data_IF_984175525810
#
_entry.id   IF_984175525810
#
_cell.length_a   1.000
_cell.length_b   1.000
_cell.length_c   1.000
_cell.angle_alpha   90.00
_cell.angle_beta   90.00
_cell.angle_gamma   90.00
#
_symmetry.space_group_name_H-M   'P 1'
#
loop_
_entity.id
_entity.type
_entity.pdbx_description
1 polymer ?
#
# COMPACT_ATOMS: atom_id res chain seq x y z
N UNK A 1 51.95 -33.04 16.08
CA UNK A 1 50.96 -32.65 14.74
C UNK A 1 49.31 -32.67 15.18
N UNK A 2 48.67 -32.07 15.44
CA UNK A 2 47.50 -31.40 15.65
C UNK A 2 47.02 -31.44 14.15
N UNK A 3 45.85 -32.45 13.52
CA UNK A 3 45.20 -31.98 12.83
C UNK A 3 43.62 -31.65 13.08
N UNK A 4 43.83 -30.01 13.00
CA UNK A 4 42.27 -29.58 12.66
C UNK A 4 41.17 -30.34 12.21
N UNK A 5 40.33 -30.51 12.60
CA UNK A 5 39.10 -30.92 12.16
C UNK A 5 37.92 -29.89 12.04
N UNK A 6 38.30 -28.81 11.31
CA UNK A 6 36.98 -27.73 11.33
C UNK A 6 35.97 -28.39 10.49
N UNK A 7 35.10 -29.37 10.49
CA UNK A 7 34.21 -30.15 9.92
C UNK A 7 32.72 -29.20 9.65
N UNK A 8 32.52 -28.02 9.01
CA UNK A 8 31.29 -27.72 8.18
C UNK A 8 30.28 -28.91 8.22
N UNK A 9 29.51 -28.84 9.59
CA UNK A 9 28.30 -29.27 9.76
C UNK A 9 27.19 -28.59 8.63
N UNK A 10 27.14 -28.17 7.49
CA UNK A 10 25.92 -27.82 6.80
C UNK A 10 25.06 -28.76 6.81
N UNK A 11 23.95 -28.04 7.52
CA UNK A 11 22.36 -28.26 8.17
C UNK A 11 21.94 -28.65 6.91
N UNK A 12 22.24 -29.67 6.08
CA UNK A 12 21.00 -30.26 5.16
C UNK A 12 19.53 -30.36 5.09
N UNK A 13 19.27 -30.63 6.39
CA UNK A 13 18.01 -30.86 6.45
C UNK A 13 16.91 -29.17 6.42
N UNK A 14 16.90 -28.71 5.20
CA UNK A 14 15.74 -27.77 4.41
C UNK A 14 14.75 -28.56 4.89
N UNK A 15 14.03 -28.49 5.97
CA UNK A 15 12.50 -28.46 6.48
C UNK A 15 11.68 -27.78 5.42
N UNK A 16 10.59 -28.50 5.09
CA UNK A 16 9.51 -27.72 4.45
C UNK A 16 9.02 -26.22 4.72
N UNK A 17 8.91 -26.55 6.15
CA UNK A 17 9.28 -25.13 7.02
C UNK A 17 9.80 -24.13 6.67
N UNK A 18 11.10 -24.08 6.92
CA UNK A 18 11.86 -22.94 6.18
C UNK A 18 11.55 -22.32 4.87
N UNK A 19 11.16 -23.12 3.74
CA UNK A 19 10.77 -22.52 2.43
C UNK A 19 9.68 -22.21 2.58
N UNK A 20 9.02 -22.38 3.89
CA UNK A 20 7.23 -21.34 3.69
C UNK A 20 7.95 -19.85 4.36
N UNK A 21 8.76 -19.72 5.47
CA UNK A 21 9.27 -18.63 5.94
C UNK A 21 9.92 -17.87 4.99
N UNK A 22 10.48 -18.22 4.08
CA UNK A 22 11.57 -17.29 2.73
C UNK A 22 10.50 -16.43 1.43
N UNK A 23 9.12 -17.29 1.55
CA UNK A 23 8.73 -16.96 0.34
C UNK A 23 7.34 -16.05 1.13
N UNK A 24 7.73 -14.63 1.32
CA UNK A 24 6.93 -14.02 1.75
C UNK A 24 5.16 -14.18 1.09
N UNK A 25 4.13 -13.37 1.39
CA UNK A 25 2.96 -13.33 1.55
C UNK A 25 2.76 -13.64 0.12
N UNK A 26 2.08 -14.81 -0.71
CA UNK A 26 1.14 -15.29 -1.83
C UNK A 26 0.60 -13.95 -2.19
N UNK A 27 1.24 -13.52 -3.33
CA UNK A 27 0.33 -12.12 -4.26
C UNK A 27 -0.60 -13.14 -5.26
N UNK A 28 -1.03 -12.15 -5.43
CA UNK A 28 -2.29 -12.60 -6.76
C UNK A 28 -1.77 -12.40 -7.96
N UNK A 29 -1.90 -13.52 -8.75
CA UNK A 29 -1.81 -13.34 -10.64
C UNK A 29 -1.85 -11.62 -10.83
N UNK A 30 -1.59 -10.81 -11.68
CA UNK A 30 -1.69 -10.06 -12.34
C UNK A 30 -3.14 -10.06 -12.97
N UNK A 31 -3.64 -11.28 -13.88
CA UNK A 31 -4.78 -11.58 -14.39
C UNK A 31 -5.94 -11.68 -13.80
N UNK A 32 -5.54 -11.97 -12.40
CA UNK A 32 -6.66 -12.12 -11.24
C UNK A 32 -6.50 -11.05 -10.42
N UNK A 33 -6.15 -10.12 -10.62
CA UNK A 33 -6.36 -8.67 -9.57
C UNK A 33 -7.36 -8.10 -10.28
N UNK A 34 -8.05 -8.04 -9.02
CA UNK A 34 -9.05 -6.84 -9.32
C UNK A 34 -8.63 -5.14 -9.71
N UNK A 35 -9.64 -4.96 -10.60
CA UNK A 35 -8.68 -3.63 -11.47
C UNK A 35 -9.51 -2.52 -11.04
N UNK A 36 -11.08 -3.21 -10.89
CA UNK A 36 -11.73 -1.64 -10.33
C UNK A 36 -12.39 -2.42 -9.09
N UNK A 37 -11.69 -0.91 -7.77
CA UNK A 37 -12.30 -1.42 -6.28
C UNK A 37 -13.93 -0.59 -6.28
N UNK A 38 -14.53 -1.26 -5.52
CA UNK A 38 -15.90 -0.76 -5.33
C UNK A 38 -16.12 -0.36 -4.00
N UNK A 39 -15.04 -0.72 -3.26
CA UNK A 39 -15.11 -0.28 -1.87
C UNK A 39 -13.59 1.03 -1.77
N UNK A 40 -13.32 1.19 -0.84
CA UNK A 40 -12.50 2.17 -0.15
C UNK A 40 -12.49 2.70 1.04
N UNK A 41 -11.26 2.55 1.47
CA UNK A 41 -11.15 2.88 3.31
C UNK A 41 -11.99 3.94 3.56
N UNK A 42 -12.55 3.75 5.02
CA UNK A 42 -14.26 4.53 5.21
C UNK A 42 -15.29 4.46 4.95
N UNK A 43 -15.40 3.18 4.17
CA UNK A 43 -16.97 2.38 3.31
C UNK A 43 -17.72 1.30 4.37
N UNK A 44 -18.89 1.69 5.12
CA UNK A 44 -19.42 0.84 5.70
C UNK A 44 -19.77 -0.38 5.01
N UNK A 45 -19.16 -1.79 5.34
CA UNK A 45 -19.64 -2.96 4.58
C UNK A 45 -19.85 -3.95 5.47
N UNK A 46 -20.69 -5.22 5.15
CA UNK A 46 -21.23 -5.94 5.49
C UNK A 46 -20.43 -7.14 5.20
N UNK A 47 -20.17 -8.04 6.05
CA UNK A 47 -19.50 -9.96 6.19
C UNK A 47 -20.97 -10.90 5.39
N UNK A 48 -20.33 -10.88 4.32
CA UNK A 48 -21.69 -12.00 3.79
C UNK A 48 -21.19 -13.71 4.05
N UNK A 49 -19.70 -13.88 4.31
CA UNK A 49 -19.30 -15.69 4.36
C UNK A 49 -17.99 -15.31 5.23
N UNK A 50 -18.07 -16.28 6.48
CA UNK A 50 -17.07 -16.54 7.65
C UNK A 50 -17.32 -16.91 8.58
N UNK A 51 -16.49 -16.55 9.85
CA UNK A 51 -17.27 -16.41 11.15
C UNK A 51 -18.07 -15.33 11.20
N UNK A 52 -17.77 -14.22 10.81
CA UNK A 52 -18.32 -12.80 11.08
C UNK A 52 -19.35 -12.45 9.83
N UNK A 53 -20.02 -13.64 9.97
CA UNK A 53 -21.40 -13.09 8.99
C UNK A 53 -22.87 -12.42 9.41
N UNK A 54 -22.99 -11.39 8.36
CA UNK A 54 -23.75 -10.80 9.06
C UNK A 54 -23.44 -9.43 9.83
N UNK A 55 -22.32 -8.99 9.71
CA UNK A 55 -21.67 -8.19 10.51
C UNK A 55 -21.25 -7.40 9.95
N UNK A 56 -21.48 -6.05 10.78
CA UNK A 56 -21.33 -4.71 9.82
C UNK A 56 -20.39 -4.52 10.27
N UNK A 57 -19.55 -3.23 9.54
CA UNK A 57 -18.04 -2.32 10.04
C UNK A 57 -17.43 -1.77 9.22
N UNK A 58 -16.27 -0.66 9.63
CA UNK A 58 -15.89 0.34 8.65
C UNK A 58 -14.53 -0.44 7.87
N UNK A 59 -14.58 -0.08 6.62
CA UNK A 59 -13.40 -0.73 6.17
C UNK A 59 -12.31 0.33 6.52
N UNK A 60 -10.75 -0.15 6.95
CA UNK A 60 -9.96 0.24 7.57
C UNK A 60 -8.57 0.63 6.34
N UNK A 61 -7.88 -0.26 5.97
CA UNK A 61 -7.58 -0.78 4.47
C UNK A 61 -8.00 -1.40 4.05
N UNK A 62 -7.22 -1.20 2.30
CA UNK A 62 -7.14 -2.12 1.50
C UNK A 62 -6.34 -2.38 0.95
N UNK A 63 -5.70 -4.03 0.75
CA UNK A 63 -4.77 -4.43 -0.11
C UNK A 63 -4.87 -4.95 -1.40
N UNK A 64 -4.99 -4.12 -2.39
CA UNK A 64 -5.03 -4.54 -4.31
C UNK A 64 -4.45 -5.74 -4.44
N UNK A 65 -3.02 -5.94 -3.71
CA UNK A 65 -2.36 -6.77 -4.36
C UNK A 65 -2.52 -8.39 -4.21
N UNK A 66 -3.61 -8.56 -2.98
CA UNK A 66 -4.29 -9.56 -2.85
C UNK A 66 -5.68 -9.82 -2.45
N UNK A 67 -6.20 -8.87 -3.39
CA UNK A 67 -7.61 -9.01 -3.06
C UNK A 67 -8.21 -8.62 -1.89
N UNK A 68 -7.61 -8.01 -1.11
CA UNK A 68 -7.99 -8.19 0.46
C UNK A 68 -8.28 -6.83 0.95
N UNK A 69 -9.20 -6.79 2.45
CA UNK A 69 -9.36 -5.56 2.95
C UNK A 69 -9.43 -6.34 4.34
N UNK A 70 -9.22 -4.87 5.12
CA UNK A 70 -9.45 -5.27 6.97
C UNK A 70 -10.50 -4.24 6.66
N UNK A 71 -10.97 -4.73 7.95
CA UNK A 71 -12.94 -4.32 8.42
C UNK A 71 -12.32 -4.04 10.27
N UNK A 72 -12.93 -3.18 10.31
CA UNK A 72 -13.02 -2.98 11.51
C UNK A 72 -13.71 -3.86 12.66
N UNK A 73 -13.09 -4.16 13.90
CA UNK A 73 -13.72 -5.09 14.70
C UNK A 73 -14.05 -6.65 14.13
N UNK A 74 -13.47 -6.92 13.05
CA UNK A 74 -13.87 -8.13 12.33
C UNK A 74 -12.79 -9.22 11.90
N UNK A 75 -13.23 -10.22 11.83
CA UNK A 75 -11.82 -11.42 11.63
C UNK A 75 -10.96 -11.20 12.68
N UNK A 76 -10.67 -11.12 14.02
CA UNK A 76 -10.33 -11.01 15.29
C UNK A 76 -9.51 -12.07 15.37
N UNK A 77 -7.93 -12.29 15.65
CA UNK A 77 -7.47 -13.29 15.94
C UNK A 77 -6.29 -12.63 17.06
N UNK A 78 -6.41 -13.35 17.67
CA UNK A 78 -5.80 -13.33 19.39
C UNK A 78 -4.11 -13.56 19.38
N UNK A 79 -3.40 -12.58 19.37
CA UNK A 79 -1.88 -12.84 19.22
C UNK A 79 -1.49 -12.55 20.62
N UNK A 80 -0.50 -12.75 21.14
CA UNK A 80 0.15 -13.30 22.00
C UNK A 80 1.93 -12.59 21.81
N UNK A 81 2.02 -11.32 22.77
CA UNK A 81 3.25 -10.52 22.28
C UNK A 81 4.54 -11.28 22.96
N UNK A 82 5.71 -10.91 23.45
CA UNK A 82 6.79 -11.32 23.32
C UNK A 82 7.02 -11.35 25.04
N UNK A 83 6.11 -10.73 25.69
CA UNK A 83 5.47 -9.78 27.00
C UNK A 83 4.87 -11.19 27.79
N UNK A 84 3.81 -11.66 26.67
CA UNK A 84 3.13 -12.74 27.11
C UNK A 84 1.43 -12.33 27.25
N UNK A 85 1.22 -10.57 26.95
CA UNK A 85 0.04 -9.98 26.41
C UNK A 85 -0.62 -10.44 25.46
N UNK A 86 -1.53 -10.80 25.47
CA UNK A 86 -2.80 -11.79 24.33
C UNK A 86 -3.48 -10.10 23.80
N UNK A 87 -3.39 -10.09 23.10
CA UNK A 87 -3.73 -8.54 21.86
C UNK A 87 -4.73 -9.37 20.76
N UNK A 88 -5.67 -8.57 20.03
CA UNK A 88 -6.83 -8.65 19.52
C UNK A 88 -6.50 -7.92 18.12
N UNK A 89 -5.76 -8.42 17.06
CA UNK A 89 -5.79 -8.51 15.81
C UNK A 89 -6.65 -8.47 14.68
N UNK A 90 -7.01 -7.53 14.09
CA UNK A 90 -8.09 -7.79 12.44
C UNK A 90 -7.24 -8.32 12.07
N UNK A 91 -7.74 -9.36 11.10
CA UNK A 91 -6.96 -10.08 10.01
C UNK A 91 -7.58 -9.76 9.12
N UNK A 92 -6.89 -9.58 7.46
CA UNK A 92 -7.50 -9.01 6.46
C UNK A 92 -8.86 -10.23 6.14
N UNK A 93 -9.96 -9.84 4.88
CA UNK A 93 -10.69 -10.40 5.15
C UNK A 93 -11.06 -10.29 3.26
N UNK A 94 -10.79 -11.37 2.01
CA UNK A 94 -11.10 -11.25 0.90
C UNK A 94 -12.39 -10.39 0.75
N UNK A 95 -11.75 -9.64 -0.61
CA UNK A 95 -12.84 -8.93 -1.02
C UNK A 95 -14.11 -9.75 -1.60
N UNK A 96 -14.05 -10.79 -2.39
CA UNK A 96 -15.36 -11.38 -2.04
C UNK A 96 -16.40 -11.52 -0.72
N UNK A 97 -15.93 -11.89 0.32
CA UNK A 97 -16.86 -11.81 1.19
C UNK A 97 -17.01 -10.87 2.17
N UNK A 98 -17.18 -9.61 1.57
CA UNK A 98 -17.54 -8.68 2.00
C UNK A 98 -18.49 -7.51 0.65
N UNK A 99 -19.07 -6.98 1.10
CA UNK A 99 -20.27 -6.51 0.19
C UNK A 99 -20.58 -4.83 1.23
N UNK A 100 -21.01 -4.14 0.24
CA UNK A 100 -21.36 -2.84 0.85
C UNK A 100 -22.88 -2.68 0.99
N UNK A 101 -23.16 -2.13 2.39
CA UNK A 101 -24.13 -1.72 2.98
C UNK A 101 -25.08 -0.57 2.23
N UNK A 102 -26.65 -0.65 1.87
CA UNK A 102 -27.51 -0.08 1.33
C UNK A 102 -27.72 0.76 2.58
N UNK A 103 -27.46 1.98 2.36
CA UNK A 103 -27.55 2.99 3.32
C UNK A 103 -29.08 2.97 3.66
N UNK A 104 -30.36 2.89 2.88
CA UNK A 104 -31.52 2.83 3.05
C UNK A 104 -32.03 1.87 3.89
N UNK A 105 -31.80 0.66 3.22
CA UNK A 105 -32.39 -0.83 3.93
C UNK A 105 -30.97 -1.27 4.95
N UNK A 106 -30.01 -1.00 5.38
CA UNK A 106 -29.02 -1.43 5.99
C UNK A 106 -28.30 -2.89 5.96
N UNK A 107 -28.78 -3.26 4.50
CA UNK A 107 -28.67 -4.82 4.27
C UNK A 107 -27.45 -4.37 3.05
N UNK A 108 -26.54 -5.66 3.21
CA UNK A 108 -25.28 -6.13 2.11
C UNK A 108 -26.32 -6.02 0.73
N UNK A 109 -25.27 -5.17 -0.20
CA UNK A 109 -25.94 -5.32 -1.67
C UNK A 109 -25.04 -5.43 -2.79
N UNK A 110 -25.29 -5.06 -3.99
CA UNK A 110 -24.44 -5.09 -4.86
C UNK A 110 -24.42 -4.03 -5.62
N UNK A 111 -23.27 -3.39 -5.78
CA UNK A 111 -23.14 -2.13 -6.20
C UNK A 111 -22.69 -2.42 -7.81
N UNK A 112 -23.91 -1.29 -8.79
CA UNK A 112 -23.42 -0.97 -9.89
C UNK A 112 -22.35 0.41 -9.99
N UNK A 113 -21.57 0.16 -11.21
CA UNK A 113 -20.84 1.84 -11.48
C UNK A 113 -21.76 2.37 -12.57
N UNK A 114 -21.92 3.76 -12.21
CA UNK A 114 -22.33 4.82 -13.77
C UNK A 114 -21.80 5.57 -13.61
N UNK A 115 -21.53 6.44 -14.43
CA UNK A 115 -20.47 7.58 -14.97
C UNK A 115 -21.64 8.43 -15.09
N UNK A 116 -21.54 9.92 -14.45
CA UNK A 116 -21.98 11.26 -14.70
C UNK A 116 -21.93 11.77 -16.24
N UNK A 117 -22.71 12.76 -16.96
CA UNK A 117 -22.55 13.27 -17.92
C UNK A 117 -20.96 14.07 -17.95
N UNK A 118 -20.66 14.83 -16.69
CA UNK A 118 -19.22 14.58 -16.54
C UNK A 118 -18.14 13.85 -16.37
N UNK A 119 -18.42 12.67 -16.12
CA UNK A 119 -17.35 11.69 -16.40
C UNK A 119 -16.70 10.87 -14.88
N UNK A 120 -17.40 11.41 -14.18
CA UNK A 120 -17.61 11.18 -12.59
C UNK A 120 -17.78 9.74 -12.30
N UNK A 121 -17.87 8.67 -11.38
CA UNK A 121 -17.91 7.59 -11.06
C UNK A 121 -18.82 7.65 -10.34
N UNK A 122 -20.53 7.08 -10.21
CA UNK A 122 -21.25 7.03 -9.06
C UNK A 122 -21.19 5.52 -8.87
N UNK A 123 -21.59 5.27 -7.68
CA UNK A 123 -21.55 4.32 -6.85
C UNK A 123 -23.23 3.78 -6.86
N UNK A 124 -23.85 2.81 -7.73
CA UNK A 124 -25.69 2.93 -7.26
C UNK A 124 -25.73 1.41 -6.71
N UNK A 125 -26.55 1.61 -5.43
CA UNK A 125 -27.13 0.04 -5.12
C UNK A 125 -27.85 -0.94 -6.10
N UNK A 126 -27.94 -1.95 -6.19
CA UNK A 126 -28.65 -3.07 -7.43
C UNK A 126 -30.27 -3.08 -6.68
N UNK A 127 -29.99 -2.41 -5.43
CA UNK A 127 -31.42 -3.21 -4.67
C UNK A 127 -32.46 -2.45 -4.64
N UNK A 128 -32.03 -1.28 -4.29
CA UNK A 128 -32.81 -0.11 -3.94
C UNK A 128 -32.48 1.44 -5.10
N UNK A 129 -31.41 1.14 -6.24
CA UNK A 129 -30.95 2.49 -6.80
C UNK A 129 -30.75 3.51 -6.04
N UNK A 130 -30.29 3.03 -5.32
CA UNK A 130 -29.55 4.62 -4.34
C UNK A 130 -28.08 4.61 -4.74
N UNK A 131 -27.64 5.83 -4.23
CA UNK A 131 -26.20 6.11 -4.49
C UNK A 131 -25.74 6.15 -3.75
N UNK A 132 -24.74 5.13 -3.30
CA UNK A 132 -23.69 5.36 -2.11
C UNK A 132 -22.27 6.48 -2.11
N UNK A 133 -22.36 7.04 -1.84
CA UNK A 133 -21.22 8.25 -1.69
C UNK A 133 -19.82 7.54 -1.37
N UNK A 134 -18.92 8.11 -2.29
CA UNK A 134 -17.51 7.73 -1.86
C UNK A 134 -17.26 8.37 -0.23
N UNK A 135 -16.64 7.73 0.45
CA UNK A 135 -15.85 8.01 1.53
C UNK A 135 -15.13 9.35 1.52
N UNK A 136 -15.50 10.05 2.37
CA UNK A 136 -13.83 11.02 2.05
C UNK A 136 -12.80 10.47 2.75
N UNK A 137 -11.69 10.85 1.50
CA UNK A 137 -9.96 10.63 1.83
C UNK A 137 -9.56 10.67 3.16
N UNK A 138 -9.41 9.72 3.68
CA UNK A 138 -8.70 9.70 5.27
C UNK A 138 -7.67 11.08 5.20
N UNK A 139 -7.99 12.16 6.18
CA UNK A 139 -7.49 12.64 6.12
C UNK A 139 -5.77 12.86 6.80
N UNK A 140 -4.87 12.45 5.66
CA UNK A 140 -3.45 12.63 6.06
C UNK A 140 -3.42 14.06 6.98
N UNK A 141 -3.66 13.58 8.81
CA UNK A 141 -3.03 14.84 9.92
C UNK A 141 -1.93 14.25 9.62
N UNK A 142 -0.74 14.51 8.80
CA UNK A 142 0.61 14.72 8.47
C UNK A 142 0.56 15.96 9.70
N UNK A 143 0.34 15.35 11.13
CA UNK A 143 0.71 16.57 12.08
C UNK A 143 2.34 17.18 11.16
N UNK A 144 2.10 18.41 11.07
CA UNK A 144 2.87 19.36 10.54
C UNK A 144 3.85 19.72 12.22
N UNK A 145 4.67 18.67 12.67
CA UNK A 145 5.51 18.54 13.54
C UNK A 145 6.01 19.98 13.28
N UNK A 146 5.98 20.96 14.14
CA UNK A 146 6.58 22.51 14.28
C UNK A 146 7.94 21.92 14.54
N UNK A 147 8.30 22.12 13.05
CA UNK A 147 10.12 21.77 13.14
C UNK A 147 10.72 23.00 13.68
N UNK A 148 11.07 22.30 14.96
CA UNK A 148 11.74 23.22 16.05
C UNK A 148 13.09 23.33 14.85
N UNK A 149 13.64 24.29 14.65
CA UNK A 149 14.61 24.87 13.76
C UNK A 149 15.95 24.55 14.96
N UNK A 150 16.58 23.57 14.27
CA UNK A 150 17.77 23.45 14.88
C UNK A 150 19.53 23.93 14.89
N UNK A 151 20.07 24.14 15.74
CA UNK A 151 21.56 25.20 15.40
C UNK A 151 22.26 24.63 14.28
N UNK A 152 21.78 23.57 13.80
CA UNK A 152 22.24 23.11 12.63
C UNK A 152 21.74 22.98 11.18
N UNK A 153 20.33 23.62 11.63
CA UNK A 153 19.66 23.49 10.25
C UNK A 153 20.07 24.35 9.04
N UNK A 154 19.61 24.22 8.08
CA UNK A 154 20.13 25.50 7.13
C UNK A 154 18.54 26.43 7.13
N UNK A 155 18.88 27.34 7.00
CA UNK A 155 18.04 28.49 6.94
C UNK A 155 17.28 28.30 5.66
N UNK A 156 15.64 28.40 4.99
CA UNK A 156 14.90 28.39 4.08
C UNK A 156 15.65 28.90 2.55
N UNK A 157 16.00 30.47 3.03
CA UNK A 157 16.71 30.90 2.49
C UNK A 157 18.30 30.35 1.69
N UNK A 158 19.00 30.11 2.06
CA UNK A 158 20.23 29.05 2.04
C UNK A 158 19.74 27.91 1.00
N UNK A 159 18.88 27.25 1.49
CA UNK A 159 18.46 25.87 1.21
C UNK A 159 17.94 26.12 -0.31
N UNK A 160 17.04 27.17 -0.39
CA UNK A 160 16.51 27.19 -2.07
C UNK A 160 17.15 27.70 -2.36
N UNK A 161 18.70 28.45 -2.54
CA UNK A 161 19.55 28.95 -3.10
C UNK A 161 19.82 27.98 -4.24
N UNK A 162 19.62 28.20 -5.22
CA UNK A 162 20.21 27.43 -6.51
C UNK A 162 21.84 27.29 -6.22
N UNK A 163 22.26 26.05 -6.13
CA UNK A 163 23.84 25.92 -6.06
C UNK A 163 24.41 25.32 -6.84
N UNK A 164 23.94 24.64 -7.89
CA UNK A 164 24.36 24.25 -9.23
C UNK A 164 23.55 24.37 -10.53
N UNK A 165 23.88 24.51 -11.65
CA UNK A 165 23.03 24.80 -12.84
C UNK A 165 23.68 23.79 -13.65
N UNK A 166 23.10 22.83 -13.66
CA UNK A 166 23.07 21.70 -14.55
C UNK A 166 22.77 21.68 -16.14
N UNK A 167 22.31 22.61 -16.86
CA UNK A 167 22.19 22.84 -18.24
C UNK A 167 23.27 23.86 -18.85
N UNK A 168 23.90 25.15 -17.43
CA UNK A 168 24.96 26.01 -17.81
C UNK A 168 26.22 24.56 -17.54
N UNK A 169 26.39 23.50 -17.01
CA UNK A 169 27.60 22.68 -16.87
C UNK A 169 28.09 21.95 -17.79
N UNK A 170 26.22 21.11 -18.66
CA UNK A 170 26.20 20.28 -19.76
C UNK A 170 26.75 21.01 -20.82
N UNK A 171 26.31 22.38 -21.07
CA UNK A 171 26.15 23.44 -22.75
C UNK A 171 27.81 23.74 -22.58
N UNK A 172 28.73 23.55 -21.53
CA UNK A 172 29.93 24.12 -20.88
C UNK A 172 30.80 23.19 -21.23
N UNK A 173 30.41 21.27 -21.14
CA UNK A 173 30.90 20.21 -21.59
C UNK A 173 30.75 19.87 -22.96
N UNK A 174 29.74 20.37 -23.85
CA UNK A 174 29.41 20.24 -25.04
C UNK A 174 30.47 21.08 -25.86
N UNK A 175 30.64 22.29 -25.44
CA UNK A 175 31.46 23.32 -26.08
C UNK A 175 33.47 22.83 -26.33
N UNK A 176 33.18 22.29 -24.88
CA UNK A 176 34.47 21.59 -24.48
C UNK A 176 35.00 20.06 -25.34
N UNK A 177 34.08 19.35 -25.30
CA UNK A 177 33.67 18.47 -26.94
C UNK A 177 34.23 19.13 -28.27
N UNK A 178 33.51 19.90 -28.51
CA UNK A 178 33.83 20.43 -29.88
C UNK A 178 34.88 20.99 -30.26
N UNK A 179 35.42 21.66 -29.06
CA UNK A 179 36.65 22.34 -29.02
C UNK A 179 37.51 21.68 -29.68
N UNK A 180 37.46 20.32 -28.53
CA UNK A 180 38.33 19.40 -28.45
C UNK A 180 38.51 17.95 -29.63
N UNK A 181 37.31 17.68 -30.33
CA UNK A 181 37.22 17.16 -31.64
C UNK A 181 37.87 18.33 -33.41
N UNK A 182 37.82 19.37 -32.83
CA UNK A 182 38.67 19.99 -33.68
C UNK A 182 40.29 19.94 -33.62
N UNK A 183 40.91 19.74 -32.65
CA UNK A 183 42.26 19.84 -32.53
C UNK A 183 42.66 17.89 -32.88
N UNK A 184 41.75 16.80 -33.10
CA UNK A 184 42.03 15.73 -33.11
C UNK A 184 42.26 15.21 -35.06
N UNK A 185 41.66 16.26 -35.75
CA UNK A 185 41.15 16.06 -37.16
C UNK A 185 42.29 16.86 -38.05
N UNK A 186 43.82 17.11 -37.63
CA UNK A 186 44.91 17.82 -37.98
C UNK A 186 46.06 16.79 -37.84
N UNK A 187 45.76 15.41 -37.40
CA UNK A 187 47.27 14.61 -37.31
C UNK A 187 47.71 13.57 -38.01
#
# INVERSE_FOLDING_TARGET
MLANFSGLLQCTFRTNACRFAERGPKLVKPKLMIRTWKIRPGDLVMVISGGDKGSSGEVLMIDPRRNMLKVKDMNKRKVVDEDGNAKFIEKKIHYSNVALVDPTRGQATRVGLTFTEDGDAIRVSKLTGHIIPWPDPPKNELKEEEHEEGPKDTPPEIALRKTYDYHADKDAMRLARLTMTKYNYNR
#
